data_IF_944667463443
#
_entry.id   IF_944667463443
#
_cell.length_a   1.000
_cell.length_b   1.000
_cell.length_c   1.000
_cell.angle_alpha   90.00
_cell.angle_beta   90.00
_cell.angle_gamma   90.00
#
_symmetry.space_group_name_H-M   'P 1'
#
loop_
_entity.id
_entity.type
_entity.pdbx_description
1 polymer ?
#
# COMPACT_ATOMS: atom_id res chain seq x y z
N UNK A 1 -6.68 -26.33 -22.74
CA UNK A 1 -6.65 -25.79 -21.66
C UNK A 1 -6.68 -25.84 -20.51
N UNK A 2 -5.65 -25.19 -19.62
CA UNK A 2 -5.34 -25.40 -18.17
C UNK A 2 -6.50 -24.45 -17.55
N UNK A 3 -7.16 -25.66 -16.80
CA UNK A 3 -8.61 -24.94 -16.11
C UNK A 3 -7.87 -24.24 -15.00
N UNK A 4 -8.68 -22.72 -15.11
CA UNK A 4 -8.39 -21.50 -13.76
C UNK A 4 -9.01 -21.94 -12.84
N UNK A 5 -7.95 -22.20 -11.17
CA UNK A 5 -8.54 -22.67 -10.54
C UNK A 5 -10.09 -22.10 -9.75
N UNK A 6 -11.06 -22.89 -9.34
CA UNK A 6 -11.91 -22.55 -9.34
C UNK A 6 -12.33 -21.53 -8.04
N UNK A 7 -11.19 -21.07 -7.23
CA UNK A 7 -11.46 -20.22 -6.04
C UNK A 7 -11.15 -19.13 -7.27
N UNK A 8 -10.67 -18.68 -7.97
CA UNK A 8 -10.65 -17.52 -9.19
C UNK A 8 -12.08 -16.69 -9.34
N UNK A 9 -13.03 -18.18 -9.83
CA UNK A 9 -14.61 -18.07 -10.37
C UNK A 9 -15.31 -17.43 -8.97
N UNK A 10 -14.70 -17.63 -7.47
CA UNK A 10 -14.98 -17.27 -6.37
C UNK A 10 -15.18 -15.51 -5.88
N UNK A 11 -14.58 -15.17 -6.70
CA UNK A 11 -13.91 -14.03 -6.14
C UNK A 11 -14.41 -12.89 -7.28
N UNK A 12 -15.73 -12.94 -8.24
CA UNK A 12 -15.82 -12.50 -9.25
C UNK A 12 -17.01 -12.72 -9.66
N UNK A 13 -18.00 -11.61 -10.22
CA UNK A 13 -19.74 -11.81 -10.23
C UNK A 13 -19.96 -12.48 -11.69
N UNK A 14 -19.10 -12.23 -12.23
CA UNK A 14 -18.81 -12.28 -14.15
C UNK A 14 -17.87 -11.85 -14.60
N UNK A 15 -17.15 -13.33 -15.13
CA UNK A 15 -15.91 -13.30 -16.41
C UNK A 15 -16.73 -13.12 -17.34
N UNK A 16 -16.34 -12.62 -18.75
CA UNK A 16 -16.95 -12.39 -20.27
C UNK A 16 -15.98 -12.13 -20.73
N UNK A 17 -16.09 -12.34 -22.27
CA UNK A 17 -15.69 -11.40 -23.36
C UNK A 17 -16.38 -10.29 -23.52
N UNK A 18 -15.57 -9.69 -24.89
CA UNK A 18 -16.42 -7.97 -25.22
C UNK A 18 -17.88 -8.45 -25.96
N UNK A 19 -18.23 -9.64 -26.56
CA UNK A 19 -19.55 -10.22 -27.56
C UNK A 19 -20.59 -10.44 -26.10
N UNK A 20 -19.77 -11.49 -25.31
CA UNK A 20 -21.01 -11.62 -24.22
C UNK A 20 -21.58 -10.24 -23.49
N UNK A 21 -20.45 -9.27 -23.02
CA UNK A 21 -20.32 -7.78 -22.61
C UNK A 21 -21.64 -6.99 -23.37
N UNK A 22 -21.29 -6.82 -24.47
CA UNK A 22 -22.12 -6.30 -25.08
C UNK A 22 -23.25 -6.64 -25.51
N UNK A 23 -23.53 -7.65 -25.94
CA UNK A 23 -24.68 -8.61 -26.68
C UNK A 23 -24.61 -7.82 -28.14
N UNK A 24 -25.92 -7.49 -28.60
CA UNK A 24 -26.30 -7.08 -29.96
C UNK A 24 -25.57 -5.60 -30.19
N UNK A 25 -25.12 -4.99 -28.66
CA UNK A 25 -24.74 -3.27 -29.26
C UNK A 25 -23.24 -3.84 -29.62
N UNK A 26 -22.32 -4.68 -30.19
CA UNK A 26 -21.21 -5.03 -30.56
C UNK A 26 -21.40 -5.94 -31.93
N UNK A 27 -21.41 -5.41 -33.11
CA UNK A 27 -21.37 -5.70 -34.22
C UNK A 27 -19.78 -6.06 -34.90
N UNK A 28 -19.72 -7.52 -35.01
CA UNK A 28 -18.09 -7.98 -35.12
C UNK A 28 -18.02 -8.33 -36.49
N UNK A 29 -19.35 -8.67 -37.69
CA UNK A 29 -19.51 -9.48 -38.86
C UNK A 29 -18.21 -8.98 -40.18
N UNK A 30 -18.36 -7.84 -39.54
CA UNK A 30 -17.57 -7.08 -41.30
C UNK A 30 -16.13 -6.28 -40.25
N UNK A 31 -15.56 -6.71 -39.26
CA UNK A 31 -15.07 -6.16 -38.76
C UNK A 31 -13.85 -6.67 -38.07
N UNK A 32 -12.90 -7.18 -38.69
CA UNK A 32 -11.49 -8.16 -38.46
C UNK A 32 -10.94 -7.86 -37.43
N UNK A 33 -10.25 -6.26 -37.50
CA UNK A 33 -9.23 -5.70 -36.41
C UNK A 33 -10.17 -6.13 -35.01
N UNK A 34 -11.91 -5.56 -35.12
CA UNK A 34 -12.39 -5.42 -33.55
C UNK A 34 -12.68 -7.21 -33.31
N UNK A 35 -12.70 -8.10 -34.25
CA UNK A 35 -12.88 -9.76 -33.84
C UNK A 35 -11.77 -10.04 -33.51
N UNK A 36 -10.60 -9.66 -33.74
CA UNK A 36 -9.36 -10.32 -32.99
C UNK A 36 -8.93 -9.60 -31.66
N UNK A 37 -9.53 -8.34 -31.79
CA UNK A 37 -9.92 -7.31 -30.12
C UNK A 37 -11.03 -8.24 -29.18
N UNK A 38 -11.72 -8.37 -29.93
CA UNK A 38 -13.17 -8.77 -28.79
C UNK A 38 -12.10 -10.55 -28.46
N UNK A 39 -11.79 -11.15 -29.65
CA UNK A 39 -11.16 -12.89 -28.71
C UNK A 39 -9.86 -12.47 -28.02
N UNK A 40 -9.07 -11.39 -27.53
CA UNK A 40 -8.00 -11.26 -26.71
C UNK A 40 -8.71 -10.79 -25.66
N UNK A 41 -9.59 -10.21 -25.84
CA UNK A 41 -10.18 -9.24 -24.42
C UNK A 41 -11.02 -9.70 -23.61
N UNK A 42 -10.76 -10.00 -22.05
CA UNK A 42 -11.51 -10.72 -20.98
C UNK A 42 -11.90 -9.96 -20.26
N UNK A 43 -13.19 -9.49 -19.83
CA UNK A 43 -14.01 -8.45 -18.66
C UNK A 43 -14.03 -9.43 -17.48
N UNK A 44 -14.11 -8.84 -16.62
CA UNK A 44 -14.09 -9.43 -15.34
C UNK A 44 -14.70 -8.05 -13.97
N UNK A 45 -16.15 -8.86 -13.90
CA UNK A 45 -17.26 -7.86 -12.94
C UNK A 45 -16.75 -8.42 -11.39
N UNK A 46 -16.22 -7.75 -10.70
CA UNK A 46 -15.94 -7.82 -9.17
C UNK A 46 -17.40 -7.81 -8.40
N UNK A 47 -17.72 -8.56 -7.47
CA UNK A 47 -18.57 -8.57 -6.65
C UNK A 47 -18.83 -7.17 -5.85
N UNK A 48 -17.88 -6.46 -5.38
CA UNK A 48 -17.57 -5.10 -5.05
C UNK A 48 -17.46 -4.16 -5.79
N UNK A 49 -17.79 -3.84 -6.86
CA UNK A 49 -18.00 -2.44 -7.89
C UNK A 49 -18.15 -1.28 -8.09
N UNK A 50 -16.53 -0.79 -7.90
CA UNK A 50 -16.46 0.68 -7.63
C UNK A 50 -17.50 1.28 -8.98
N UNK A 51 -18.37 2.13 -8.91
CA UNK A 51 -18.85 2.47 -9.68
C UNK A 51 -18.23 4.12 -10.25
N UNK A 52 -17.14 4.02 -10.70
CA UNK A 52 -16.83 4.73 -11.29
C UNK A 52 -16.97 5.93 -12.26
N UNK A 53 -17.87 5.05 -13.22
CA UNK A 53 -18.50 5.79 -14.78
C UNK A 53 -19.99 6.72 -13.78
N UNK A 54 -20.34 6.25 -12.93
CA UNK A 54 -21.31 7.26 -12.37
C UNK A 54 -20.79 8.10 -11.40
N UNK A 55 -19.87 8.23 -10.59
CA UNK A 55 -19.40 9.37 -10.27
C UNK A 55 -18.40 10.19 -11.69
N UNK A 56 -18.17 10.06 -12.50
CA UNK A 56 -17.79 10.64 -13.67
C UNK A 56 -19.02 11.37 -14.07
N UNK A 57 -19.87 10.56 -14.65
CA UNK A 57 -21.26 11.32 -15.01
C UNK A 57 -21.98 12.06 -14.13
N UNK A 58 -22.05 11.81 -12.76
CA UNK A 58 -22.11 13.62 -12.15
C UNK A 58 -21.25 14.52 -11.08
N UNK A 59 -19.60 14.32 -12.13
CA UNK A 59 -18.89 14.83 -11.99
C UNK A 59 -19.09 16.40 -12.75
N UNK A 60 -19.22 17.87 -11.88
CA UNK A 60 -19.10 19.34 -12.07
C UNK A 60 -18.83 19.70 -13.61
N UNK A 61 -17.75 19.07 -14.38
CA UNK A 61 -17.13 18.91 -14.94
C UNK A 61 -16.97 17.76 -16.39
N UNK A 62 -18.22 16.98 -16.28
CA UNK A 62 -17.97 16.38 -17.00
C UNK A 62 -18.86 16.91 -18.57
N UNK A 63 -18.67 16.76 -19.96
CA UNK A 63 -18.77 17.46 -20.57
C UNK A 63 -20.31 16.53 -20.87
N UNK A 64 -21.43 17.49 -20.96
CA UNK A 64 -22.63 16.52 -21.84
C UNK A 64 -22.53 16.62 -23.09
N UNK A 65 -21.69 17.74 -23.83
CA UNK A 65 -21.53 17.01 -25.08
C UNK A 65 -20.78 16.38 -25.31
N UNK A 66 -20.88 14.73 -25.18
CA UNK A 66 -19.82 13.91 -25.25
C UNK A 66 -18.91 13.54 -26.15
N UNK A 67 -17.42 13.84 -25.58
CA UNK A 67 -17.00 13.74 -27.14
C UNK A 67 -16.77 12.00 -27.68
N UNK A 68 -16.80 12.38 -29.20
CA UNK A 68 -17.70 11.18 -29.76
C UNK A 68 -15.76 10.25 -30.47
N UNK A 69 -14.82 11.17 -30.16
CA UNK A 69 -13.63 11.14 -30.41
C UNK A 69 -12.53 10.19 -29.01
N UNK A 70 -12.66 9.01 -29.24
CA UNK A 70 -11.66 8.19 -28.21
C UNK A 70 -10.53 8.90 -27.13
N UNK A 71 -9.75 9.91 -28.36
CA UNK A 71 -8.55 9.89 -27.66
C UNK A 71 -8.70 11.48 -26.71
N UNK A 72 -10.06 12.20 -26.94
CA UNK A 72 -10.56 13.26 -26.38
C UNK A 72 -11.49 12.91 -25.01
N UNK A 73 -11.83 11.87 -25.37
CA UNK A 73 -12.80 11.09 -24.22
C UNK A 73 -11.70 10.32 -22.82
N UNK A 74 -10.76 9.82 -23.53
CA UNK A 74 -9.52 9.44 -22.69
C UNK A 74 -8.89 10.57 -22.00
N UNK A 75 -8.97 11.44 -22.44
CA UNK A 75 -7.84 12.78 -22.17
C UNK A 75 -9.11 13.40 -20.94
N UNK A 76 -10.38 13.57 -21.02
CA UNK A 76 -11.14 13.98 -20.10
C UNK A 76 -11.62 13.00 -18.77
N UNK A 77 -11.18 11.54 -19.58
CA UNK A 77 -11.02 10.55 -17.70
C UNK A 77 -10.07 10.79 -16.68
N UNK A 78 -8.72 10.96 -17.89
CA UNK A 78 -7.96 11.19 -16.95
C UNK A 78 -7.21 12.60 -16.30
N UNK A 79 -8.35 13.54 -17.02
CA UNK A 79 -8.67 14.71 -15.88
C UNK A 79 -9.61 14.86 -14.46
N UNK A 80 -10.68 13.89 -14.98
CA UNK A 80 -11.07 13.16 -14.44
C UNK A 80 -10.39 12.64 -13.27
N UNK A 81 -10.19 11.52 -13.40
CA UNK A 81 -9.25 10.99 -12.25
C UNK A 81 -8.18 11.44 -11.52
N UNK A 82 -7.37 12.07 -12.41
CA UNK A 82 -6.79 13.10 -11.92
C UNK A 82 -7.15 14.42 -10.67
N UNK A 83 -8.29 14.49 -10.12
CA UNK A 83 -9.14 15.47 -9.48
C UNK A 83 -9.24 14.34 -8.29
N UNK A 84 -9.92 13.23 -8.37
CA UNK A 84 -10.47 12.54 -7.98
C UNK A 84 -9.21 11.23 -7.05
N UNK A 85 -8.43 12.44 -5.81
CA UNK A 85 -7.38 12.35 -5.95
C UNK A 85 -7.12 11.02 -5.15
N UNK A 86 -7.95 9.37 -5.25
CA UNK A 86 -8.20 8.52 -4.77
C UNK A 86 -8.20 6.91 -5.79
N UNK A 87 -8.01 7.82 -6.75
CA UNK A 87 -8.76 6.87 -7.98
C UNK A 87 -7.60 5.88 -8.10
N UNK A 88 -7.68 4.98 -7.45
CA UNK A 88 -6.77 3.64 -7.92
C UNK A 88 -7.01 2.71 -8.88
N UNK A 89 -6.46 2.82 -10.19
CA UNK A 89 -7.25 2.25 -11.61
C UNK A 89 -5.94 2.26 -11.89
N UNK A 90 -5.90 1.47 -13.01
CA UNK A 90 -4.83 0.40 -13.91
C UNK A 90 -4.12 1.77 -15.20
N UNK A 91 -5.37 2.47 -15.50
CA UNK A 91 -5.63 3.08 -16.52
C UNK A 91 -4.72 4.47 -16.37
N UNK A 92 -4.73 4.78 -14.71
CA UNK A 92 -4.18 6.12 -14.54
C UNK A 92 -2.79 6.27 -13.65
N UNK A 93 -2.80 5.12 -13.62
CA UNK A 93 -1.46 4.90 -12.08
C UNK A 93 -0.35 5.52 -12.42
N UNK A 94 0.20 5.65 -13.72
CA UNK A 94 1.19 6.12 -13.92
C UNK A 94 1.03 7.85 -14.44
N UNK A 95 1.18 8.55 -13.32
CA UNK A 95 1.11 10.00 -13.15
C UNK A 95 2.40 10.43 -12.92
N UNK A 96 2.93 11.69 -13.78
CA UNK A 96 3.83 12.62 -13.70
C UNK A 96 2.72 13.85 -14.00
N UNK A 97 1.88 14.70 -12.89
CA UNK A 97 1.55 15.63 -12.88
C UNK A 97 2.22 17.43 -13.43
N UNK A 98 3.34 16.93 -14.43
CA UNK A 98 4.51 17.61 -15.39
C UNK A 98 4.36 17.75 -16.74
N UNK A 99 3.63 17.05 -16.69
CA UNK A 99 3.53 17.51 -19.01
C UNK A 99 2.14 18.08 -19.10
N UNK A 100 2.13 19.39 -18.68
CA UNK A 100 0.92 20.43 -19.27
C UNK A 100 0.76 19.77 -21.15
N UNK A 101 1.55 19.02 -21.47
CA UNK A 101 1.68 18.60 -23.04
C UNK A 101 0.90 17.35 -22.74
N UNK A 102 0.10 16.63 -21.91
CA UNK A 102 -1.04 15.40 -22.28
C UNK A 102 -0.18 14.22 -22.40
N UNK A 103 1.27 14.25 -22.64
CA UNK A 103 1.93 13.00 -22.49
C UNK A 103 2.22 11.82 -21.18
N UNK A 104 1.41 11.43 -20.94
CA UNK A 104 1.04 10.50 -19.91
C UNK A 104 0.59 9.05 -20.66
N UNK A 105 1.84 8.60 -21.30
CA UNK A 105 1.43 7.24 -22.43
C UNK A 105 1.88 6.22 -21.01
N UNK A 106 1.46 5.57 -20.55
CA UNK A 106 1.39 4.16 -19.57
C UNK A 106 0.87 3.27 -20.55
N UNK A 107 1.62 1.49 -21.18
CA UNK A 107 1.65 0.81 -21.85
C UNK A 107 0.00 0.54 -22.10
N UNK A 108 -0.68 0.78 -20.94
CA UNK A 108 -2.17 0.36 -20.81
C UNK A 108 -2.80 1.51 -21.62
N UNK A 109 -2.42 2.87 -21.53
CA UNK A 109 -3.04 4.44 -21.90
C UNK A 109 -2.62 3.78 -23.53
N UNK A 110 -1.27 3.28 -23.86
CA UNK A 110 -0.77 3.80 -25.57
C UNK A 110 -1.83 2.49 -26.09
N UNK A 111 -2.10 1.57 -25.50
CA UNK A 111 -2.97 0.40 -26.35
C UNK A 111 -3.83 0.98 -26.54
N UNK A 112 -5.20 1.98 -25.96
CA UNK A 112 -6.30 2.19 -26.08
C UNK A 112 -5.86 3.44 -27.23
N UNK A 113 -4.66 4.34 -27.70
CA UNK A 113 -4.11 5.30 -28.28
C UNK A 113 -4.21 5.11 -29.88
N UNK A 114 -3.23 3.36 -29.13
CA UNK A 114 -2.75 3.07 -30.95
C UNK A 114 -3.13 2.09 -31.70
N UNK A 115 -4.05 0.97 -30.81
CA UNK A 115 -4.79 0.13 -31.71
C UNK A 115 -6.19 0.51 -31.81
N UNK A 116 -6.20 0.86 -33.16
CA UNK A 116 -7.18 1.63 -34.07
C UNK A 116 -9.18 0.61 -33.69
N UNK A 117 -9.04 -0.74 -33.22
CA UNK A 117 -10.05 -1.13 -32.72
C UNK A 117 -10.61 -1.15 -31.49
N UNK A 118 -9.84 -0.48 -30.80
CA UNK A 118 -10.24 0.49 -29.59
C UNK A 118 -11.07 1.32 -30.37
N UNK A 119 -10.85 2.58 -30.88
CA UNK A 119 -11.62 3.08 -30.99
C UNK A 119 -12.91 2.81 -32.54
N UNK A 120 -12.69 1.97 -32.85
CA UNK A 120 -14.28 1.23 -33.46
C UNK A 120 -14.87 0.85 -32.42
N UNK A 121 -14.33 0.01 -31.39
CA UNK A 121 -15.46 -0.17 -30.15
C UNK A 121 -16.16 0.65 -29.99
N UNK A 122 -15.41 1.95 -29.63
CA UNK A 122 -15.63 3.16 -29.06
C UNK A 122 -16.79 3.84 -29.60
N UNK A 123 -16.41 4.13 -30.83
CA UNK A 123 -18.04 4.37 -31.88
C UNK A 123 -18.70 3.72 -31.89
N UNK A 124 -18.71 2.14 -31.71
CA UNK A 124 -20.10 1.34 -32.16
C UNK A 124 -21.01 1.01 -30.51
N UNK A 125 -19.91 1.37 -29.58
CA UNK A 125 -20.87 1.19 -28.17
C UNK A 125 -20.97 2.31 -27.71
N UNK A 126 -20.76 3.24 -27.98
CA UNK A 126 -20.51 4.67 -27.79
C UNK A 126 -19.78 5.23 -26.45
N UNK A 127 -19.90 6.19 -25.95
CA UNK A 127 -19.00 6.96 -25.04
C UNK A 127 -19.53 6.35 -23.49
N UNK A 128 -20.77 6.47 -23.50
CA UNK A 128 -21.06 5.75 -21.94
C UNK A 128 -21.35 4.51 -21.59
N UNK A 129 -21.51 3.19 -22.53
CA UNK A 129 -21.06 2.15 -22.14
C UNK A 129 -19.78 1.60 -22.17
N UNK A 130 -19.00 2.14 -23.28
CA UNK A 130 -17.54 2.44 -23.03
C UNK A 130 -16.62 2.66 -21.49
N UNK A 131 -17.32 3.90 -21.25
CA UNK A 131 -16.64 4.53 -20.07
C UNK A 131 -17.08 3.64 -18.73
N UNK A 132 -18.05 2.68 -18.73
CA UNK A 132 -18.94 1.81 -18.09
C UNK A 132 -17.75 0.37 -18.42
N UNK A 133 -17.11 0.14 -19.39
CA UNK A 133 -16.24 -0.80 -19.70
C UNK A 133 -14.56 -0.78 -18.58
N UNK A 134 -14.51 0.53 -19.33
CA UNK A 134 -13.31 0.74 -18.99
C UNK A 134 -12.82 1.26 -17.35
N UNK A 135 -13.65 1.69 -16.46
CA UNK A 135 -13.77 2.53 -15.57
C UNK A 135 -14.29 1.58 -14.20
N UNK A 136 -15.64 0.49 -14.70
CA UNK A 136 -15.94 0.13 -13.91
C UNK A 136 -15.64 -1.28 -13.69
N UNK A 137 -15.54 -2.37 -14.58
CA UNK A 137 -14.91 -3.29 -14.73
C UNK A 137 -13.13 -3.38 -15.20
N UNK A 138 -12.95 -4.96 -14.51
CA UNK A 138 -11.13 -4.92 -15.02
C UNK A 138 -11.13 -5.86 -16.12
N UNK A 139 -10.54 -4.97 -17.16
CA UNK A 139 -10.29 -5.22 -18.46
C UNK A 139 -8.78 -5.49 -18.73
N UNK A 140 -9.01 -6.92 -19.19
CA UNK A 140 -7.62 -7.89 -19.22
C UNK A 140 -7.40 -7.98 -20.72
N UNK A 141 -6.41 -7.64 -21.32
CA UNK A 141 -5.60 -8.53 -22.56
C UNK A 141 -5.01 -9.69 -22.99
N UNK A 142 -5.06 -10.79 -23.56
CA UNK A 142 -4.35 -11.43 -23.81
C UNK A 142 -3.33 -11.72 -24.68
N UNK A 143 -1.87 -11.67 -24.34
CA UNK A 143 -0.99 -11.33 -25.15
C UNK A 143 -0.64 -13.50 -25.87
N UNK A 144 0.30 -12.45 -26.96
CA UNK A 144 0.49 -14.02 -28.00
C UNK A 144 1.46 -14.81 -27.55
N UNK A 145 2.28 -14.95 -26.12
CA UNK A 145 2.75 -15.71 -25.60
C UNK A 145 1.90 -16.70 -24.16
N UNK A 146 0.65 -16.24 -24.58
CA UNK A 146 0.26 -16.96 -23.34
C UNK A 146 -0.18 -16.14 -22.52
N UNK A 147 0.61 -15.11 -22.03
CA UNK A 147 0.62 -14.22 -21.19
C UNK A 147 -0.88 -13.11 -20.88
N UNK A 148 -1.15 -12.62 -19.59
CA UNK A 148 -2.43 -11.65 -19.47
C UNK A 148 -1.74 -9.97 -18.83
N UNK A 149 -2.24 -8.81 -19.38
CA UNK A 149 -2.36 -8.07 -19.33
C UNK A 149 -3.36 -7.22 -18.82
N UNK A 150 -3.20 -6.69 -17.52
CA UNK A 150 -4.62 -5.69 -17.33
C UNK A 150 -4.59 -4.32 -17.60
N UNK A 151 -5.19 -3.75 -18.29
CA UNK A 151 -5.00 -2.65 -19.20
C UNK A 151 -6.27 -1.44 -18.61
N UNK A 152 -7.18 -1.90 -18.17
CA UNK A 152 -8.06 -0.67 -17.39
C UNK A 152 -8.68 -1.23 -16.12
N UNK A 153 -9.62 -0.70 -15.09
CA UNK A 153 -10.25 -1.10 -14.20
C UNK A 153 -9.05 -1.07 -12.76
N UNK A 154 -9.85 -1.22 -11.51
CA UNK A 154 -9.05 -1.66 -10.40
C UNK A 154 -8.01 -2.69 -10.03
N UNK A 155 -6.86 -2.42 -9.60
CA UNK A 155 -5.77 -3.15 -9.88
C UNK A 155 -6.39 -4.53 -9.53
N UNK A 156 -6.38 -5.88 -10.08
CA UNK A 156 -6.72 -7.16 -9.56
C UNK A 156 -5.78 -7.46 -8.59
N UNK A 157 -4.41 -7.15 -8.31
CA UNK A 157 -3.74 -7.47 -7.31
C UNK A 157 -3.71 -6.91 -6.01
N UNK A 158 -5.16 -5.70 -5.72
CA UNK A 158 -5.36 -5.23 -4.19
C UNK A 158 -6.65 -5.66 -3.93
N UNK A 159 -7.78 -6.39 -4.93
CA UNK A 159 -8.64 -7.29 -4.65
C UNK A 159 -8.07 -8.08 -3.31
N UNK A 160 -9.23 -8.26 -2.06
CA UNK A 160 -9.32 -8.91 -1.14
C UNK A 160 -8.29 -10.22 -1.60
N UNK A 161 -7.71 -10.96 -0.89
CA UNK A 161 -7.33 -12.19 -0.80
C UNK A 161 -8.58 -13.16 -0.30
N UNK A 162 -8.78 -13.73 -1.01
CA UNK A 162 -9.66 -15.10 -0.14
C UNK A 162 -8.75 -15.63 0.52
N UNK A 163 -9.14 -15.79 2.18
CA UNK A 163 -9.06 -17.00 2.73
C UNK A 163 -8.72 -17.92 2.48
N UNK A 164 -7.76 -18.70 1.88
CA UNK A 164 -7.81 -20.14 1.38
C UNK A 164 -7.65 -20.87 3.29
N UNK A 165 -9.24 -21.47 3.65
CA UNK A 165 -8.50 -22.26 4.76
C UNK A 165 -8.18 -23.42 4.11
N UNK A 166 -6.43 -23.36 4.76
CA UNK A 166 -5.52 -24.67 4.74
C UNK A 166 -6.49 -25.63 5.46
N UNK A 167 -6.92 -26.56 4.64
CA UNK A 167 -7.53 -27.88 5.17
C UNK A 167 -6.36 -28.56 5.19
N UNK A 168 -5.36 -28.56 6.22
CA UNK A 168 -4.38 -29.56 6.36
C UNK A 168 -4.63 -31.05 6.22
N UNK A 169 -4.41 -31.26 4.69
CA UNK A 169 -4.36 -32.71 4.31
C UNK A 169 -3.14 -33.64 4.79
N UNK A 170 -3.45 -34.12 6.10
CA UNK A 170 -2.15 -34.98 6.48
C UNK A 170 -2.21 -36.23 5.28
N UNK A 171 -1.18 -36.30 4.58
CA UNK A 171 -0.82 -37.24 3.34
C UNK A 171 -0.20 -38.32 4.99
N UNK A 172 -0.95 -39.38 4.77
CA UNK A 172 -0.42 -40.55 5.36
C UNK A 172 0.53 -41.19 4.59
N UNK A 173 1.81 -41.31 5.26
CA UNK A 173 3.01 -42.00 4.45
C UNK A 173 3.13 -42.85 4.82
N UNK A 174 2.57 -43.75 3.66
CA UNK A 174 3.06 -45.26 3.53
C UNK A 174 4.62 -45.50 4.34
N UNK A 175 5.08 -46.06 5.41
CA UNK A 175 5.66 -46.53 6.07
C UNK A 175 6.01 -48.24 4.97
N UNK A 176 7.38 -48.49 4.03
CA UNK A 176 8.11 -49.87 3.74
C UNK A 176 8.59 -50.16 4.23
N UNK A 177 7.92 -51.67 4.65
CA UNK A 177 8.54 -52.43 6.21
C UNK A 177 10.07 -52.79 5.94
N UNK A 178 10.67 -53.04 6.90
CA UNK A 178 11.84 -54.14 7.27
C UNK A 178 13.26 -54.47 6.16
N UNK A 179 14.31 -54.02 6.80
CA UNK A 179 15.21 -55.10 6.86
C UNK A 179 16.14 -54.83 8.20
N UNK A 180 16.80 -55.95 9.03
CA UNK A 180 17.44 -55.34 10.39
C UNK A 180 19.27 -55.39 9.69
N UNK A 181 19.84 -54.64 10.83
CA UNK A 181 21.18 -55.05 11.21
C UNK A 181 21.11 -54.02 12.82
N UNK A 182 21.74 -55.29 13.83
CA UNK A 182 21.75 -55.23 15.29
C UNK A 182 23.10 -54.46 15.59
N UNK A 183 22.90 -53.73 16.38
CA UNK A 183 23.76 -53.29 17.28
C UNK A 183 23.86 -53.01 18.58
N UNK A 184 24.74 -53.06 19.84
CA UNK A 184 24.33 -53.40 21.00
C UNK A 184 24.46 -52.72 22.13
N UNK A 185 23.38 -51.76 22.53
CA UNK A 185 24.03 -51.27 23.54
C UNK A 185 22.40 -51.08 24.60
N UNK A 186 22.76 -52.03 25.63
CA UNK A 186 21.10 -52.30 26.30
C UNK A 186 20.76 -50.38 27.37
N UNK A 187 20.43 -50.04 27.11
CA UNK A 187 19.94 -49.43 28.22
C UNK A 187 19.07 -49.75 28.81
N UNK A 188 18.90 -49.17 30.07
CA UNK A 188 17.66 -49.37 31.12
C UNK A 188 16.43 -49.23 30.57
N UNK A 189 16.03 -50.13 30.55
CA UNK A 189 14.46 -50.15 30.58
C UNK A 189 13.65 -49.18 31.12
N UNK A 190 13.34 -48.16 30.83
CA UNK A 190 12.81 -46.65 31.43
C UNK A 190 11.41 -47.19 31.49
N UNK A 191 10.93 -46.89 32.87
CA UNK A 191 9.38 -47.18 33.45
C UNK A 191 8.24 -46.28 31.98
N UNK A 192 7.39 -47.01 31.94
CA UNK A 192 5.94 -46.54 31.17
C UNK A 192 5.52 -44.37 31.47
N UNK A 193 6.00 -44.60 32.71
CA UNK A 193 5.86 -43.21 33.46
C UNK A 193 7.33 -42.17 32.53
N UNK A 194 8.63 -42.53 32.70
CA UNK A 194 9.59 -41.91 32.04
C UNK A 194 9.35 -41.53 30.28
N UNK A 195 8.68 -42.59 29.79
CA UNK A 195 8.52 -42.74 28.56
C UNK A 195 7.54 -41.70 27.72
N UNK A 196 6.42 -41.11 29.21
CA UNK A 196 5.12 -40.52 28.58
C UNK A 196 6.16 -38.83 29.02
N UNK A 197 6.96 -38.95 29.94
CA UNK A 197 7.63 -37.59 30.01
C UNK A 197 8.33 -37.07 28.85
N UNK A 198 9.47 -38.09 28.19
CA UNK A 198 10.03 -37.75 27.24
C UNK A 198 9.38 -37.64 26.24
N UNK A 199 8.33 -38.43 25.79
CA UNK A 199 7.58 -38.04 24.68
C UNK A 199 7.02 -36.45 24.61
N UNK A 200 6.46 -35.98 25.97
CA UNK A 200 5.74 -35.00 26.34
C UNK A 200 6.46 -33.99 26.17
N UNK A 201 8.09 -33.72 26.24
CA UNK A 201 9.56 -33.09 26.20
C UNK A 201 9.62 -32.93 24.77
N UNK A 202 9.72 -34.12 24.04
CA UNK A 202 10.47 -34.10 22.86
C UNK A 202 8.83 -33.28 21.82
N UNK A 203 7.81 -33.74 22.23
CA UNK A 203 6.76 -33.13 21.23
C UNK A 203 6.97 -31.11 21.46
N UNK A 204 7.20 -30.94 23.36
CA UNK A 204 6.65 -29.40 23.41
C UNK A 204 8.13 -29.04 22.82
N UNK A 205 9.33 -29.42 22.37
CA UNK A 205 10.57 -29.00 21.70
C UNK A 205 10.20 -28.92 20.03
N UNK A 206 9.40 -29.92 19.41
CA UNK A 206 9.27 -30.09 18.74
C UNK A 206 8.39 -28.70 17.75
N UNK A 207 7.34 -28.62 18.93
CA UNK A 207 6.51 -27.36 18.75
C UNK A 207 6.95 -26.26 19.05
N UNK A 208 8.12 -26.21 19.33
CA UNK A 208 8.94 -24.69 19.67
C UNK A 208 9.86 -24.40 18.17
N UNK A 209 10.02 -25.42 17.90
CA UNK A 209 11.39 -25.24 16.70
C UNK A 209 10.58 -25.32 15.01
N UNK A 210 9.09 -25.09 15.14
CA UNK A 210 8.80 -25.36 13.71
C UNK A 210 7.30 -24.16 13.65
N UNK A 211 7.62 -23.19 14.67
CA UNK A 211 6.04 -21.94 13.83
C UNK A 211 6.67 -20.93 14.58
N UNK A 212 7.60 -20.50 13.56
CA UNK A 212 7.74 -19.07 13.64
C UNK A 212 6.83 -18.49 12.66
N UNK A 213 5.44 -18.16 13.56
CA UNK A 213 4.13 -16.82 12.93
C UNK A 213 4.92 -16.01 12.56
N UNK A 214 4.40 -15.56 11.34
CA UNK A 214 5.19 -14.72 10.35
C UNK A 214 4.36 -13.60 11.43
N UNK A 215 5.59 -12.70 11.41
CA UNK A 215 5.13 -10.76 12.36
C UNK A 215 4.42 -10.45 11.50
N UNK A 216 3.10 -9.60 12.40
CA UNK A 216 2.19 -9.05 12.17
C UNK A 216 2.65 -7.93 10.98
N UNK A 217 1.93 -7.67 9.72
CA UNK A 217 2.21 -6.68 9.00
C UNK A 217 2.24 -5.26 9.31
N UNK A 218 1.65 -5.25 10.83
CA UNK A 218 1.25 -3.93 11.20
C UNK A 218 2.72 -3.89 12.25
N UNK A 219 4.05 -4.26 12.30
CA UNK A 219 5.07 -4.20 13.12
C UNK A 219 5.97 -3.83 11.81
N UNK A 220 5.57 -3.58 10.33
CA UNK A 220 6.54 -3.30 9.12
C UNK A 220 5.93 -1.68 9.04
N UNK A 221 7.26 -0.96 8.64
CA UNK A 221 7.03 0.96 8.37
C UNK A 221 6.07 0.23 7.00
N UNK A 222 5.17 0.91 6.95
CA UNK A 222 4.41 1.04 5.73
C UNK A 222 4.98 1.84 4.52
N UNK A 223 5.70 1.70 3.20
CA UNK A 223 6.47 2.32 2.61
C UNK A 223 5.33 2.79 1.74
N UNK A 224 3.88 1.98 1.34
CA UNK A 224 3.02 2.74 0.49
C UNK A 224 2.66 4.23 0.51
N UNK A 225 2.85 4.91 0.99
CA UNK A 225 2.42 6.42 1.46
C UNK A 225 3.57 7.20 0.80
N UNK A 226 4.68 6.51 0.77
CA UNK A 226 6.22 7.54 0.06
C UNK A 226 5.91 7.00 -1.76
N UNK A 227 5.06 5.98 -2.09
CA UNK A 227 5.67 5.38 -3.24
C UNK A 227 4.53 6.34 -4.46
N UNK A 228 3.86 7.94 -4.02
CA UNK A 228 3.10 8.32 -5.32
C UNK A 228 2.39 9.44 -4.40
N UNK A 229 3.84 10.42 -4.22
CA UNK A 229 3.58 11.85 -3.68
C UNK A 229 3.37 12.96 -5.04
N UNK A 230 2.17 12.76 -5.80
CA UNK A 230 2.11 13.20 -6.93
C UNK A 230 1.43 14.71 -6.58
N UNK A 231 1.60 15.28 -5.73
CA UNK A 231 1.12 16.93 -5.04
C UNK A 231 2.42 17.27 -4.61
N UNK A 232 2.24 18.86 -4.56
CA UNK A 232 2.71 19.46 -3.69
C UNK A 232 1.76 19.41 -2.08
N UNK A 233 2.44 18.32 -1.53
CA UNK A 233 1.49 17.80 -0.31
C UNK A 233 1.15 19.29 0.53
N UNK A 234 -0.23 19.75 0.72
CA UNK A 234 -0.65 20.52 1.65
C UNK A 234 -0.51 19.07 2.70
N UNK A 235 0.46 19.91 3.24
CA UNK A 235 1.20 19.09 4.05
C UNK A 235 -0.05 18.21 5.21
N UNK A 236 0.22 16.72 4.90
CA UNK A 236 -1.42 15.91 5.66
C UNK A 236 -0.96 16.87 7.47
N UNK A 237 -0.27 16.61 7.34
CA UNK A 237 0.12 17.44 9.22
C UNK A 237 -0.43 18.63 9.40
N UNK A 238 0.29 19.36 8.25
CA UNK A 238 -0.22 20.99 8.46
C UNK A 238 -2.06 20.72 8.03
N UNK A 239 -2.58 20.50 7.52
CA UNK A 239 -4.12 20.78 7.62
C UNK A 239 -4.49 20.54 8.73
N UNK A 240 -4.23 19.19 9.48
CA UNK A 240 -4.28 19.49 11.03
C UNK A 240 -3.90 20.58 12.22
N UNK A 241 -2.81 20.81 11.84
CA UNK A 241 -1.45 21.72 12.58
C UNK A 241 -2.00 22.94 12.01
N UNK A 242 -2.79 23.70 10.79
CA UNK A 242 -2.75 24.73 10.36
C UNK A 242 -3.94 25.52 9.94
N UNK A 243 -5.32 24.80 11.07
CA UNK A 243 -6.51 25.39 11.13
C UNK A 243 -6.44 26.07 12.23
N UNK A 244 -6.92 27.52 12.07
CA UNK A 244 -6.63 28.73 12.55
C UNK A 244 -7.03 29.27 14.20
N UNK A 245 -6.17 30.40 14.65
CA UNK A 245 -6.45 30.86 15.65
C UNK A 245 -4.98 30.69 16.90
N UNK A 246 -3.96 31.60 17.43
CA UNK A 246 -3.45 31.81 18.41
C UNK A 246 -4.04 31.45 19.46
N UNK A 247 -4.94 31.17 20.13
CA UNK A 247 -5.70 31.01 21.23
C UNK A 247 -4.91 29.78 22.03
N UNK A 248 -4.53 29.69 23.27
CA UNK A 248 -4.21 28.48 24.16
C UNK A 248 -4.75 27.03 24.12
N UNK A 249 -5.85 27.78 23.92
CA UNK A 249 -7.14 26.35 23.69
C UNK A 249 -7.15 25.80 22.64
N UNK A 250 -6.90 26.24 21.36
CA UNK A 250 -6.59 25.49 20.22
C UNK A 250 -5.55 24.09 20.15
N UNK A 251 -4.75 25.21 20.59
CA UNK A 251 -3.27 24.78 20.48
C UNK A 251 -3.35 23.19 21.53
N UNK A 252 -3.96 23.33 22.26
CA UNK A 252 -4.46 22.12 23.70
C UNK A 252 -4.85 20.87 22.54
N UNK A 253 -6.17 21.34 21.90
CA UNK A 253 -7.16 20.00 20.89
C UNK A 253 -6.10 19.69 19.65
N UNK A 254 -5.66 20.17 19.47
CA UNK A 254 -4.77 19.44 18.19
C UNK A 254 -3.90 19.09 18.59
N UNK A 255 -3.50 19.20 19.99
CA UNK A 255 -2.18 18.52 20.55
C UNK A 255 -2.80 16.78 20.82
N UNK A 256 -3.87 16.95 21.51
CA UNK A 256 -4.89 15.82 21.40
C UNK A 256 -4.99 15.13 20.37
N UNK A 257 -5.59 15.86 19.02
CA UNK A 257 -5.81 15.03 18.09
C UNK A 257 -4.56 14.26 17.71
N UNK A 258 -3.15 14.87 17.69
CA UNK A 258 -2.40 14.50 17.60
C UNK A 258 -1.80 13.33 18.49
N UNK A 259 -2.17 13.40 19.78
CA UNK A 259 -1.68 12.06 20.53
C UNK A 259 -3.06 11.55 20.39
N UNK A 260 -4.14 11.19 19.89
CA UNK A 260 -4.98 10.53 19.69
C UNK A 260 -4.61 9.41 18.53
N UNK A 261 -4.10 10.29 17.48
CA UNK A 261 -3.12 9.49 16.21
C UNK A 261 -2.05 8.48 16.28
N UNK A 262 -0.96 8.66 17.86
CA UNK A 262 0.12 8.08 17.58
C UNK A 262 -1.06 6.71 18.90
N UNK A 263 -1.67 7.13 19.74
CA UNK A 263 -2.23 6.23 21.01
C UNK A 263 -3.79 6.17 20.52
N UNK A 264 -3.90 5.77 19.49
CA UNK A 264 -5.84 5.05 19.45
C UNK A 264 -6.13 4.41 20.77
N UNK A 265 -5.69 3.57 21.09
CA UNK A 265 -5.73 2.48 22.11
C UNK A 265 -6.56 3.42 23.29
N UNK A 266 -5.07 4.34 23.66
CA UNK A 266 -5.10 4.94 24.88
C UNK A 266 -6.46 5.95 24.90
N UNK A 267 -6.53 6.55 24.25
CA UNK A 267 -7.94 7.91 24.09
C UNK A 267 -9.36 6.55 23.57
N UNK A 268 -9.61 5.54 22.86
CA UNK A 268 -10.52 5.10 22.93
C UNK A 268 -11.58 4.53 24.23
N UNK A 269 -12.58 4.37 24.53
CA UNK A 269 -14.04 4.36 25.43
C UNK A 269 -14.62 3.29 25.77
N UNK A 270 -14.10 2.47 24.60
CA UNK A 270 -14.64 0.97 24.44
C UNK A 270 -14.27 -0.11 24.89
N UNK A 271 -13.52 0.06 26.34
CA UNK A 271 -12.92 -0.78 27.11
C UNK A 271 -12.65 -0.71 28.74
N UNK A 272 -13.35 -1.05 29.71
CA UNK A 272 -13.52 -1.60 31.27
C UNK A 272 -11.37 -1.61 31.67
N UNK A 273 -10.95 -2.43 30.98
CA UNK A 273 -9.33 -2.30 31.07
C UNK A 273 -8.73 -1.13 31.00
N UNK A 274 -9.48 -0.38 29.65
CA UNK A 274 -8.54 0.82 29.15
C UNK A 274 -8.49 1.71 30.75
N UNK A 275 -9.74 1.50 31.75
CA UNK A 275 -9.50 2.57 32.79
C UNK A 275 -8.45 2.78 33.85
N UNK A 276 -7.90 1.25 33.71
CA UNK A 276 -6.47 1.22 35.17
C UNK A 276 -5.17 1.86 33.97
N UNK A 277 -5.40 1.40 32.15
CA UNK A 277 -4.18 1.87 31.62
C UNK A 277 -4.23 3.50 31.54
N UNK A 278 -5.48 4.02 31.32
CA UNK A 278 -5.72 5.13 31.16
C UNK A 278 -5.26 6.08 32.43
N UNK A 279 -5.39 5.85 33.26
CA UNK A 279 -4.51 6.36 34.70
C UNK A 279 -2.74 6.35 34.87
N UNK A 280 -2.72 5.28 34.26
CA UNK A 280 -0.83 5.38 34.09
C UNK A 280 -0.69 6.67 33.09
N UNK A 281 -2.25 5.98 31.87
CA UNK A 281 -1.07 6.96 30.72
C UNK A 281 -1.52 8.46 31.32
N UNK A 282 -2.51 8.73 31.87
CA UNK A 282 -3.14 10.59 32.31
C UNK A 282 -1.93 10.79 33.39
N UNK A 283 -0.74 9.82 34.00
CA UNK A 283 0.35 10.19 35.07
C UNK A 283 1.30 10.32 33.76
N UNK A 284 1.13 9.86 32.89
CA UNK A 284 2.41 10.33 31.97
C UNK A 284 2.09 11.16 31.22
N UNK A 285 0.76 11.53 30.72
CA UNK A 285 0.27 12.48 29.92
C UNK A 285 0.89 13.93 30.27
N UNK A 286 1.45 14.12 31.08
CA UNK A 286 1.65 16.02 31.41
C UNK A 286 3.15 15.92 30.47
N UNK A 287 4.07 14.78 30.87
CA UNK A 287 5.62 14.61 30.27
C UNK A 287 5.17 14.63 28.86
N UNK A 288 4.80 13.76 28.32
CA UNK A 288 4.41 13.35 26.74
C UNK A 288 3.38 14.87 25.78
N UNK A 289 2.50 14.65 26.64
CA UNK A 289 1.85 16.90 26.28
C UNK A 289 3.06 17.62 26.54
N UNK A 290 4.05 17.65 27.33
CA UNK A 290 5.14 19.01 26.68
C UNK A 290 5.95 18.50 25.55
N UNK A 291 5.96 17.27 25.77
CA UNK A 291 6.81 16.91 24.52
C UNK A 291 6.58 17.23 22.85
N UNK A 292 5.29 16.53 23.00
CA UNK A 292 4.23 16.91 21.97
C UNK A 292 4.08 18.57 21.70
N UNK A 293 3.51 19.26 22.48
CA UNK A 293 3.98 20.44 22.36
C UNK A 293 4.87 21.29 21.72
N UNK A 294 6.29 20.70 22.30
CA UNK A 294 7.92 21.35 22.10
C UNK A 294 7.66 20.68 20.36
N UNK A 295 7.25 19.86 20.06
CA UNK A 295 7.47 18.95 18.83
C UNK A 295 6.92 19.94 17.30
N UNK A 296 5.75 20.12 18.29
CA UNK A 296 4.52 21.32 17.75
C UNK A 296 5.34 22.37 17.33
N UNK A 297 5.51 23.16 18.59
CA UNK A 297 6.07 24.57 18.08
C UNK A 297 7.57 24.31 17.21
N UNK A 298 8.38 23.38 17.19
CA UNK A 298 9.64 23.50 16.22
C UNK A 298 9.11 22.91 15.04
N UNK A 299 7.94 22.40 15.09
CA UNK A 299 8.23 21.92 13.40
C UNK A 299 7.14 22.90 13.18
N UNK A 300 6.46 24.13 13.76
CA UNK A 300 5.79 25.77 12.89
C UNK A 300 6.82 26.26 12.84
N UNK A 301 8.15 26.37 13.51
CA UNK A 301 9.31 26.81 13.00
C UNK A 301 10.42 26.58 11.84
N UNK A 302 10.39 24.97 12.08
CA UNK A 302 11.44 24.44 10.96
C UNK A 302 10.61 24.92 9.24
N UNK A 303 11.70 25.07 9.14
CA UNK A 303 11.09 25.43 7.13
C UNK A 303 11.58 24.32 6.69
N UNK A 304 10.93 23.65 5.92
CA UNK A 304 11.51 22.17 5.56
C UNK A 304 12.20 22.99 3.63
N UNK A 305 11.60 23.78 3.32
CA UNK A 305 11.77 24.12 1.93
C UNK A 305 13.19 24.67 2.00
N UNK A 306 13.86 25.60 3.19
CA UNK A 306 15.23 26.20 3.00
C UNK A 306 16.03 25.00 3.32
N UNK A 307 15.79 24.12 4.24
CA UNK A 307 17.04 23.16 4.43
C UNK A 307 16.91 22.58 2.55
N UNK A 308 15.62 21.85 2.30
CA UNK A 308 15.48 21.34 1.31
C UNK A 308 17.21 22.06 0.15
N UNK A 309 16.48 23.36 0.15
CA UNK A 309 17.34 24.19 -0.74
C UNK A 309 18.80 24.05 -0.52
N UNK A 310 19.22 24.17 0.87
CA UNK A 310 20.26 24.53 1.12
C UNK A 310 21.02 22.77 0.70
N UNK A 311 20.80 21.36 0.88
CA UNK A 311 20.58 20.24 0.90
C UNK A 311 21.31 20.20 -0.89
N UNK A 312 19.91 20.73 -1.49
CA UNK A 312 19.69 20.32 -2.64
C UNK A 312 19.67 21.77 -3.06
N UNK A 313 20.67 22.20 -3.69
CA UNK A 313 20.44 23.59 -4.47
C UNK A 313 20.13 23.29 -5.40
N UNK A 314 19.13 24.06 -6.00
CA UNK A 314 18.19 24.30 -7.60
C UNK A 314 19.29 24.56 -8.47
N UNK A 315 20.00 23.69 -9.29
CA UNK A 315 20.95 23.97 -10.24
C UNK A 315 19.74 24.55 -11.36
N UNK A 316 20.27 25.14 -12.52
CA UNK A 316 19.47 25.94 -13.67
C UNK A 316 19.79 24.87 -14.19
N UNK A 317 18.63 23.73 -14.78
CA UNK A 317 18.78 23.12 -15.53
C UNK A 317 18.23 23.04 -16.98
N UNK A 318 19.38 22.69 -17.73
CA UNK A 318 19.51 21.84 -18.98
C UNK A 318 19.98 20.74 -19.27
N UNK A 319 19.25 19.72 -18.52
CA UNK A 319 19.72 18.60 -19.05
C UNK A 319 18.52 17.34 -18.52
N UNK A 320 18.97 16.05 -18.62
CA UNK A 320 17.84 14.83 -18.59
C UNK A 320 17.12 14.73 -17.51
N UNK A 321 16.14 14.39 -16.89
CA UNK A 321 15.25 14.34 -15.81
C UNK A 321 16.14 13.33 -14.64
N UNK A 322 16.91 11.88 -15.57
CA UNK A 322 17.70 11.20 -14.42
C UNK A 322 18.54 11.87 -14.13
N UNK A 323 19.04 12.83 -14.46
CA UNK A 323 20.24 14.20 -13.55
C UNK A 323 19.79 14.64 -12.39
N UNK A 324 17.99 14.32 -12.25
CA UNK A 324 17.23 14.59 -10.87
C UNK A 324 17.27 13.82 -10.10
N UNK A 325 17.98 12.24 -10.03
CA UNK A 325 18.16 11.61 -8.69
C UNK A 325 18.91 11.93 -7.96
N UNK A 326 18.11 11.96 -6.39
CA UNK A 326 18.64 12.61 -5.09
C UNK A 326 19.34 11.62 -4.67
N UNK A 327 21.27 11.36 -4.35
CA UNK A 327 21.59 10.39 -4.03
C UNK A 327 21.28 9.71 -2.81
N UNK A 328 21.20 8.93 -2.26
CA UNK A 328 20.76 8.45 -0.84
C UNK A 328 20.97 9.31 0.49
N UNK A 329 22.78 9.50 0.36
CA UNK A 329 23.04 10.17 1.24
C UNK A 329 23.24 11.36 1.52
N UNK A 330 22.32 12.08 0.78
CA UNK A 330 22.05 13.64 0.70
C UNK A 330 20.46 13.37 1.25
N UNK A 331 19.44 12.35 0.55
CA UNK A 331 18.43 12.39 1.43
C UNK A 331 18.16 12.17 3.03
N UNK A 332 19.10 10.84 3.46
CA UNK A 332 19.42 10.66 4.49
C UNK A 332 19.92 11.98 5.80
N UNK A 333 20.76 12.84 4.69
CA UNK A 333 21.27 14.22 5.66
C UNK A 333 19.82 14.52 6.17
N UNK A 334 19.50 14.72 5.09
CA UNK A 334 18.04 15.72 5.22
C UNK A 334 16.94 15.12 6.22
N UNK A 335 16.57 13.85 6.21
CA UNK A 335 15.60 13.32 7.17
C UNK A 335 16.47 13.84 8.44
N UNK A 336 17.62 13.16 8.81
CA UNK A 336 18.53 13.75 9.87
C UNK A 336 18.41 14.82 10.66
N UNK A 337 18.33 15.45 10.00
CA UNK A 337 18.86 17.04 9.86
C UNK A 337 16.98 17.47 10.52
N UNK A 338 15.91 17.08 9.60
CA UNK A 338 14.66 17.51 10.33
C UNK A 338 14.43 16.97 11.25
N UNK A 339 14.57 15.36 11.60
CA UNK A 339 14.26 14.76 12.59
C UNK A 339 14.99 15.60 14.11
N UNK A 340 16.19 16.36 13.72
CA UNK A 340 17.17 16.48 14.89
C UNK A 340 16.45 18.30 15.47
N UNK A 341 16.02 19.31 14.19
CA UNK A 341 14.92 20.21 13.95
C UNK A 341 13.93 20.35 14.98
N UNK A 342 13.16 19.12 14.89
CA UNK A 342 11.36 18.64 14.90
C UNK A 342 11.51 17.88 16.01
N UNK A 343 12.17 17.07 16.71
CA UNK A 343 12.15 16.17 17.65
C UNK A 343 13.22 16.44 19.04
N UNK A 344 12.42 16.92 19.68
CA UNK A 344 13.32 17.26 20.78
C UNK A 344 13.98 16.19 21.37
N UNK A 345 15.33 16.40 21.95
CA UNK A 345 16.30 15.10 22.78
C UNK A 345 15.37 14.47 23.46
N UNK A 346 14.37 14.95 25.11
CA UNK A 346 13.77 14.28 25.42
C UNK A 346 12.74 13.68 25.17
N UNK A 347 12.52 13.31 24.35
CA UNK A 347 11.66 12.69 22.97
C UNK A 347 12.13 11.15 22.49
N UNK A 348 13.36 11.41 22.05
CA UNK A 348 14.45 9.98 22.58
C UNK A 348 14.99 9.36 23.51
N UNK A 349 14.86 10.29 24.68
CA UNK A 349 15.48 9.94 25.91
C UNK A 349 17.17 9.89 25.99
N UNK A 350 17.79 9.72 24.93
CA UNK A 350 19.56 9.84 24.83
C UNK A 350 19.88 10.44 23.38
N UNK A 351 20.99 10.29 23.49
CA UNK A 351 21.44 11.20 21.64
C UNK A 351 21.39 9.78 21.25
N UNK A 352 22.40 8.74 22.11
CA UNK A 352 22.28 6.97 21.90
C UNK A 352 21.25 6.71 21.08
N UNK A 353 20.04 6.85 21.52
CA UNK A 353 18.55 6.51 20.66
C UNK A 353 18.33 6.97 19.41
N UNK A 354 18.92 8.47 19.33
CA UNK A 354 18.49 8.98 18.07
C UNK A 354 19.46 8.75 17.05
N UNK A 355 20.53 7.98 17.51
CA UNK A 355 21.66 7.50 16.74
C UNK A 355 21.34 6.22 16.24
N UNK A 356 20.61 5.55 17.06
CA UNK A 356 20.37 4.29 16.46
C UNK A 356 19.05 4.54 15.59
N UNK A 357 18.00 5.30 16.40
CA UNK A 357 16.92 5.77 14.69
C UNK A 357 17.69 6.00 13.62
N UNK A 358 18.67 6.86 13.56
CA UNK A 358 19.21 7.57 12.73
C UNK A 358 19.93 6.78 11.72
N UNK A 359 20.33 5.62 12.17
CA UNK A 359 21.24 4.53 11.75
C UNK A 359 19.94 3.76 10.95
N UNK A 360 18.62 3.45 11.65
CA UNK A 360 17.32 3.01 10.89
C UNK A 360 16.98 3.57 10.00
N UNK A 361 17.12 4.47 10.01
CA UNK A 361 16.77 5.50 8.82
C UNK A 361 17.65 5.11 7.63
N UNK A 362 19.13 5.11 7.74
CA UNK A 362 20.07 5.17 6.53
C UNK A 362 19.71 3.51 5.88
N UNK A 363 19.27 2.54 6.86
CA UNK A 363 18.98 1.42 6.24
C UNK A 363 17.59 1.65 5.81
N UNK A 364 16.65 1.98 5.83
CA UNK A 364 15.50 2.37 5.23
C UNK A 364 15.26 3.24 3.79
N UNK A 365 16.55 4.47 3.94
CA UNK A 365 16.36 4.81 2.60
C UNK A 365 17.11 4.15 1.98
N UNK A 366 17.77 3.44 1.96
CA UNK A 366 18.83 2.32 1.05
C UNK A 366 18.24 0.92 0.58
N UNK A 367 17.36 0.37 1.56
CA UNK A 367 16.40 -0.08 1.03
C UNK A 367 15.48 0.02 -0.27
N UNK A 368 15.49 -1.46 -1.19
CA UNK A 368 14.60 -1.22 -2.24
C UNK A 368 13.55 -1.33 -2.15
N UNK A 369 12.74 -1.19 -3.24
CA UNK A 369 11.28 -0.46 -2.95
C UNK A 369 9.85 -1.54 -2.25
N UNK A 370 10.67 -2.97 -2.31
CA UNK A 370 9.75 -3.69 -2.10
C UNK A 370 10.13 -4.56 -0.07
N UNK A 371 11.98 -4.05 0.11
CA UNK A 371 11.89 -4.51 1.20
C UNK A 371 11.29 -3.49 2.35
N UNK A 372 11.16 -4.68 3.38
CA UNK A 372 10.40 -3.53 4.27
C UNK A 372 10.97 -3.39 5.91
N UNK A 373 11.70 -2.79 6.52
CA UNK A 373 11.93 -2.69 7.31
C UNK A 373 11.06 -2.73 8.93
N UNK A 374 11.53 -4.03 9.47
CA UNK A 374 10.56 -4.22 10.79
C UNK A 374 10.65 -2.94 11.99
N UNK A 375 10.00 -3.15 12.98
CA UNK A 375 9.49 -1.99 14.28
C UNK A 375 11.13 -2.52 15.49
N UNK A 376 11.10 -4.56 15.04
CA UNK A 376 12.32 -5.04 16.26
C UNK A 376 13.82 -4.21 15.15
N UNK A 377 13.58 -4.41 14.02
CA UNK A 377 14.94 -4.04 13.44
C UNK A 377 15.48 -2.65 13.46
N UNK A 378 14.38 -1.70 13.70
CA UNK A 378 14.45 -0.02 14.03
C UNK A 378 14.91 -0.05 15.35
N UNK A 379 14.32 -0.31 16.22
CA UNK A 379 14.32 -0.61 17.90
C UNK A 379 15.47 -1.24 18.52
N UNK A 380 16.38 -1.74 17.69
CA UNK A 380 17.60 -2.60 17.73
C UNK A 380 18.67 -1.90 18.97
N UNK A 381 18.71 -2.20 19.89
CA UNK A 381 19.63 -1.53 20.67
C UNK A 381 19.59 -0.03 21.22
N UNK A 382 17.62 0.19 20.81
CA UNK A 382 17.00 0.90 21.85
C UNK A 382 17.03 0.71 23.21
N UNK A 383 17.38 1.68 24.23
CA UNK A 383 17.40 1.84 25.41
C UNK A 383 16.03 2.56 25.77
N UNK A 384 15.57 1.71 26.44
CA UNK A 384 14.38 2.01 26.93
C UNK A 384 14.33 2.88 28.48
N UNK A 385 15.24 2.14 29.30
CA UNK A 385 16.10 2.87 30.29
C UNK A 385 15.97 4.42 30.59
N UNK A 386 16.68 5.22 29.23
CA UNK A 386 16.75 6.49 29.27
C UNK A 386 15.79 7.45 29.35
N UNK A 387 14.33 6.41 29.00
CA UNK A 387 13.12 7.80 29.30
C UNK A 387 12.81 7.38 31.00
N UNK A 388 13.45 8.18 31.66
CA UNK A 388 13.33 8.67 33.36
C UNK A 388 12.20 9.16 33.20
N UNK A 389 10.80 8.04 33.82
CA UNK A 389 9.69 8.68 34.94
C UNK A 389 10.34 8.62 36.00
N UNK A 390 10.31 9.89 36.68
CA UNK A 390 10.35 9.12 38.22
C UNK A 390 8.95 8.88 38.93
N UNK A 391 8.56 7.94 39.30
CA UNK A 391 7.88 7.48 39.97
C UNK A 391 6.73 7.75 40.29
#
# INVERSE_FOLDING_TARGET
MRKLPKYFYSSFERVQNLKEYFGDALDLRNNHELLTLAKRIVIITPHDRKCYSTMWQKDRHYNKTIVLELNKFLDELQYFAARQQNFLHVLFVSRSLKSLTGECTNTAMNEFKTNKAWAQLFEQVGPRAFGELILDHIVITRLSGGGYFQISGYPISRLPKPKIKKNIFKRKREEPKDEMIAHPFKRPKLSRRQKKKLKVAEQKEEEKHTTKQPIPDELFINRRSIRYILSEIKDIDGEMMAQSSDNDRGLKEKIVDFLKHIFPEEFSTKNRKASMQRRRFLQKYQSIHRIATSIYKRHRRNKPCHLFNIIFPRKEFGGDVMDMVLPHGKVILFIKTQLKNVFPLEFWGSQHNFDVVCRAVKCYVSRNMYEKLSLSEVLHQFKVSCFNCPP
#
